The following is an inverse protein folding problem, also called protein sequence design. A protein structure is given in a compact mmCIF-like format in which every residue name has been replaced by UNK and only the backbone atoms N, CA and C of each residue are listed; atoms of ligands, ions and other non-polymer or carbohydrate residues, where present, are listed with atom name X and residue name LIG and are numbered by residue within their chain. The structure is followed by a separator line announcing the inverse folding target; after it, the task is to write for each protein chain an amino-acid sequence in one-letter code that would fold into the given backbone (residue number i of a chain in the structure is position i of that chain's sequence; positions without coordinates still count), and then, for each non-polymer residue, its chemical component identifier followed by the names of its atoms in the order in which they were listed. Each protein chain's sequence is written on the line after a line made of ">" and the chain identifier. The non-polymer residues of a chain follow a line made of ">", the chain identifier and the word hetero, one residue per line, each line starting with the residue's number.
data_IF_715669763899
#
_entry.id   IF_715669763899
#
_cell.length_a   1.000
_cell.length_b   1.000
_cell.length_c   1.000
_cell.angle_alpha   90.00
_cell.angle_beta   90.00
_cell.angle_gamma   90.00
#
_symmetry.space_group_name_H-M   'P 1'
#
loop_
_entity.id
_entity.type
_entity.pdbx_description
1 polymer ?
#
# COMPACT_ATOMS: atom_id res chain seq x y z
N UNK A 1 -9.40 -11.98 17.09
CA UNK A 1 -9.58 -12.57 15.87
C UNK A 1 -8.78 -13.60 15.85
N UNK A 2 -9.80 -15.02 16.44
CA UNK A 2 -8.53 -16.38 16.37
C UNK A 2 -7.88 -16.56 15.53
N UNK A 3 -6.42 -16.69 15.80
CA UNK A 3 -5.83 -17.14 14.51
C UNK A 3 -5.87 -18.68 13.95
N UNK A 4 -6.66 -18.68 12.75
CA UNK A 4 -6.67 -20.09 12.06
C UNK A 4 -5.77 -20.07 10.93
N UNK A 5 -4.99 -21.73 11.25
CA UNK A 5 -4.35 -21.59 10.30
C UNK A 5 -5.65 -22.26 8.72
N UNK A 6 -5.33 -21.62 7.48
CA UNK A 6 -5.70 -22.11 6.67
C UNK A 6 -5.47 -23.34 6.00
N UNK A 7 -4.04 -23.62 6.00
CA UNK A 7 -3.59 -25.08 5.64
C UNK A 7 -2.51 -24.97 5.77
N UNK A 8 -1.82 -25.69 6.16
CA UNK A 8 -0.15 -26.52 6.37
C UNK A 8 -0.08 -27.63 6.15
N UNK A 9 1.33 -27.86 5.67
CA UNK A 9 1.92 -29.20 5.27
C UNK A 9 2.87 -29.61 6.54
N UNK A 10 2.58 -30.83 7.11
CA UNK A 10 3.32 -31.06 7.87
C UNK A 10 4.86 -32.18 7.33
N UNK A 11 5.92 -32.23 8.21
CA UNK A 11 6.57 -32.89 7.75
C UNK A 11 6.37 -34.38 7.49
N UNK A 12 5.87 -34.84 7.62
CA UNK A 12 5.01 -36.25 7.35
C UNK A 12 3.91 -36.20 6.56
N UNK A 13 4.21 -35.10 5.99
CA UNK A 13 2.95 -35.12 4.82
C UNK A 13 1.35 -34.60 4.88
N UNK A 14 1.51 -34.57 6.50
CA UNK A 14 -0.24 -34.72 6.82
C UNK A 14 -0.39 -32.70 6.35
N UNK A 15 -1.98 -33.00 6.90
CA UNK A 15 -2.44 -31.36 6.31
C UNK A 15 -2.94 -31.16 7.20
N UNK A 16 -2.88 -30.07 8.12
CA UNK A 16 -3.85 -29.01 9.12
C UNK A 16 -4.21 -28.30 8.31
N UNK A 17 -5.87 -28.21 8.48
CA UNK A 17 -6.77 -27.03 8.16
C UNK A 17 -7.83 -26.64 8.67
N UNK A 18 -7.35 -25.29 9.31
CA UNK A 18 -8.71 -24.58 10.13
C UNK A 18 -8.52 -25.10 11.43
N UNK A 19 -7.29 -25.03 11.71
CA UNK A 19 -6.88 -25.08 13.26
C UNK A 19 -6.01 -24.04 13.99
N UNK A 20 -6.73 -23.99 14.81
CA UNK A 20 -6.29 -22.46 16.08
C UNK A 20 -5.07 -23.09 16.16
N UNK A 21 -4.16 -21.75 16.27
CA UNK A 21 -2.62 -21.82 16.73
C UNK A 21 -2.45 -22.26 18.11
N UNK A 22 -2.87 -21.42 19.02
CA UNK A 22 -3.46 -22.36 20.85
C UNK A 22 -3.89 -23.46 20.48
N UNK A 23 -4.09 -24.49 19.72
CA UNK A 23 -4.55 -25.70 19.74
C UNK A 23 -3.51 -26.75 19.36
N UNK A 24 -2.24 -26.21 18.80
CA UNK A 24 -1.23 -26.99 18.28
C UNK A 24 -0.51 -27.81 19.45
N UNK A 25 -0.55 -27.44 20.83
CA UNK A 25 0.16 -28.17 21.85
C UNK A 25 -0.43 -29.28 21.89
N UNK A 26 -1.66 -29.43 21.88
CA UNK A 26 -3.00 -30.69 22.08
C UNK A 26 -2.65 -31.28 20.24
N UNK A 27 -1.84 -30.92 19.58
CA UNK A 27 -1.47 -32.53 18.44
C UNK A 27 -0.25 -32.86 18.90
N UNK A 28 -0.04 -34.51 18.65
CA UNK A 28 0.70 -35.08 18.86
C UNK A 28 2.36 -34.92 17.73
N UNK A 29 2.82 -33.35 17.79
CA UNK A 29 4.04 -33.35 16.74
C UNK A 29 4.80 -32.62 17.52
N UNK A 30 6.31 -32.28 17.25
CA UNK A 30 7.11 -32.54 17.63
C UNK A 30 7.16 -30.71 17.98
N UNK A 31 7.52 -30.33 19.10
CA UNK A 31 8.28 -28.99 19.53
C UNK A 31 8.71 -27.76 17.89
N UNK A 32 9.75 -28.20 17.09
CA UNK A 32 10.44 -27.66 15.99
C UNK A 32 9.68 -27.78 15.03
N UNK A 33 8.40 -28.38 14.74
CA UNK A 33 7.51 -28.75 14.11
C UNK A 33 6.20 -27.20 14.51
N UNK A 34 5.92 -27.45 15.94
CA UNK A 34 5.28 -26.38 15.98
C UNK A 34 5.74 -25.44 16.22
N UNK A 35 7.29 -24.97 16.87
CA UNK A 35 7.49 -23.57 16.09
C UNK A 35 7.59 -23.24 15.04
N UNK A 36 8.03 -23.92 14.22
CA UNK A 36 7.90 -23.50 12.58
C UNK A 36 6.75 -23.41 11.88
N UNK A 37 5.59 -23.60 12.51
CA UNK A 37 4.05 -23.80 12.33
C UNK A 37 3.46 -21.99 12.74
N UNK A 38 3.87 -22.02 13.81
CA UNK A 38 3.89 -20.62 14.91
C UNK A 38 4.76 -19.27 13.86
N UNK A 39 5.89 -19.67 13.56
CA UNK A 39 6.54 -18.97 12.69
C UNK A 39 5.54 -18.44 11.38
N UNK A 40 5.83 -19.94 10.81
CA UNK A 40 5.13 -19.48 9.13
C UNK A 40 3.31 -18.46 9.37
N UNK A 41 2.41 -18.90 10.40
CA UNK A 41 1.64 -17.96 10.67
C UNK A 41 1.84 -16.59 11.01
N UNK A 42 2.49 -16.53 12.14
CA UNK A 42 3.64 -15.38 12.21
C UNK A 42 3.69 -14.40 11.55
N UNK A 43 4.53 -14.79 10.13
CA UNK A 43 4.99 -14.26 9.11
C UNK A 43 3.45 -13.80 8.40
N UNK A 44 2.75 -14.34 7.51
CA UNK A 44 1.61 -14.25 7.01
C UNK A 44 0.44 -13.05 7.45
N UNK A 45 0.54 -13.47 8.99
CA UNK A 45 -0.38 -12.25 9.57
C UNK A 45 0.62 -10.96 9.57
N UNK A 46 1.85 -10.60 9.53
CA UNK A 46 2.56 -9.87 9.37
C UNK A 46 2.85 -9.14 8.18
N UNK A 47 3.17 -9.82 7.05
CA UNK A 47 2.74 -9.70 5.85
C UNK A 47 1.29 -8.95 5.55
N UNK A 48 0.29 -9.72 6.03
CA UNK A 48 -1.29 -9.24 5.96
C UNK A 48 -1.39 -7.45 6.47
N UNK A 49 -0.62 -7.57 7.79
CA UNK A 49 -0.81 -6.12 8.24
C UNK A 49 0.11 -5.16 7.92
N UNK A 50 1.44 -5.52 7.26
CA UNK A 50 1.96 -4.49 6.14
C UNK A 50 1.19 -4.26 4.77
N UNK A 51 0.41 -5.32 4.42
CA UNK A 51 -0.20 -4.84 2.99
C UNK A 51 -1.80 -4.02 3.57
N UNK A 52 -2.15 -4.49 4.51
CA UNK A 52 -3.10 -3.19 5.42
C UNK A 52 -2.70 -2.35 5.14
N UNK A 53 -1.76 -1.84 6.20
CA UNK A 53 -0.63 -0.48 6.57
C UNK A 53 -0.61 0.34 4.79
N UNK A 54 0.16 -0.32 4.22
CA UNK A 54 0.27 0.51 3.03
C UNK A 54 -1.30 0.78 2.30
N UNK A 55 -1.70 0.00 2.27
CA UNK A 55 -3.33 0.51 1.45
C UNK A 55 -4.39 1.37 2.08
N UNK A 56 -4.15 1.58 3.92
CA UNK A 56 -4.64 2.76 4.15
C UNK A 56 -3.38 4.12 4.19
N UNK A 57 -2.70 3.91 3.88
CA UNK A 57 -1.25 5.11 3.55
C UNK A 57 -1.90 5.30 1.93
N UNK A 58 -2.16 4.56 0.82
CA UNK A 58 -2.26 5.12 -0.20
C UNK A 58 -3.92 5.50 -0.29
N UNK A 59 -5.45 5.11 0.52
CA UNK A 59 -6.30 5.73 0.74
C UNK A 59 -5.88 7.11 1.54
N UNK A 60 -5.05 7.43 2.28
CA UNK A 60 -4.93 8.80 2.78
C UNK A 60 -4.49 9.50 1.71
N UNK A 61 -3.29 9.34 0.72
CA UNK A 61 -2.59 9.96 0.10
C UNK A 61 -3.50 10.60 -0.88
N UNK A 62 -4.76 9.71 -1.90
CA UNK A 62 -5.66 9.88 -2.71
C UNK A 62 -6.72 10.62 -2.37
N UNK A 63 -6.45 11.03 -0.75
CA UNK A 63 -7.89 11.59 -0.16
C UNK A 63 -8.76 10.70 -0.34
N UNK A 64 -9.28 9.66 -0.67
CA UNK A 64 -10.40 8.61 -1.28
C UNK A 64 -9.96 7.07 -1.13
N UNK A 65 -11.14 6.29 -1.22
CA UNK A 65 -11.08 4.93 -1.29
C UNK A 65 -10.71 4.18 -2.39
N UNK A 66 -10.84 4.66 -3.40
CA UNK A 66 -11.23 3.52 -4.82
C UNK A 66 -9.66 4.30 -5.80
N UNK A 67 -9.10 3.24 -5.89
CA UNK A 67 -7.67 2.54 -6.47
C UNK A 67 -8.19 3.40 -8.13
N UNK A 68 -9.64 3.37 -8.15
CA UNK A 68 -9.85 4.06 -9.92
C UNK A 68 -9.54 5.68 -9.93
N UNK A 69 -9.27 6.18 -8.98
CA UNK A 69 -9.00 7.73 -9.07
C UNK A 69 -7.63 7.47 -9.26
N UNK A 70 -6.77 6.86 -8.24
CA UNK A 70 -5.22 6.94 -8.98
C UNK A 70 -5.22 6.53 -10.06
N UNK A 71 -5.93 5.56 -10.74
CA UNK A 71 -5.63 5.61 -12.17
C UNK A 71 -6.02 6.45 -13.01
N UNK A 72 -7.00 7.58 -12.56
CA UNK A 72 -7.20 9.11 -13.03
C UNK A 72 -6.50 9.55 -13.07
N UNK A 73 -5.81 9.77 -12.10
CA UNK A 73 -4.67 11.33 -11.89
C UNK A 73 -3.69 10.90 -13.07
N UNK A 74 -2.98 9.53 -13.52
CA UNK A 74 -2.24 9.27 -14.77
C UNK A 74 -2.51 9.65 -16.13
N UNK A 75 -4.17 9.57 -16.13
CA UNK A 75 -4.57 10.20 -17.24
C UNK A 75 -5.25 11.59 -17.27
N UNK A 76 -5.04 12.06 -15.81
CA UNK A 76 -4.98 13.64 -16.01
C UNK A 76 -3.66 14.35 -16.22
N UNK A 77 -2.83 13.83 -15.31
CA UNK A 77 -1.69 14.08 -15.84
C UNK A 77 -1.06 14.31 -17.34
N UNK A 78 -1.16 13.65 -18.30
CA UNK A 78 -0.89 13.34 -19.39
C UNK A 78 -2.02 14.58 -20.40
N UNK A 79 -2.83 14.34 -19.95
CA UNK A 79 -3.78 15.44 -20.47
C UNK A 79 -3.40 16.64 -19.63
N UNK A 80 -3.02 17.33 -18.69
CA UNK A 80 -2.61 18.28 -18.81
C UNK A 80 -1.36 18.88 -18.78
N UNK A 81 -0.11 17.87 -18.87
CA UNK A 81 0.92 17.87 -20.13
C UNK A 81 0.52 18.46 -21.63
N UNK A 82 -0.38 17.35 -22.26
CA UNK A 82 -0.53 18.25 -23.27
C UNK A 82 -1.48 19.38 -23.56
N UNK A 83 -2.38 20.10 -22.40
CA UNK A 83 -2.45 21.60 -22.34
C UNK A 83 -1.64 22.00 -22.36
N UNK A 84 -0.39 21.99 -21.11
CA UNK A 84 0.78 22.61 -21.07
C UNK A 84 1.35 23.21 -22.39
N UNK A 85 2.25 21.58 -23.18
CA UNK A 85 2.50 21.82 -24.48
C UNK A 85 1.76 22.36 -25.53
N UNK A 86 0.58 22.87 -25.60
CA UNK A 86 -0.47 23.42 -26.56
C UNK A 86 -1.06 22.74 -27.57
N UNK A 87 -0.62 21.42 -27.56
CA UNK A 87 -0.97 20.06 -28.44
C UNK A 87 -2.62 19.44 -28.13
N UNK A 88 -2.91 20.13 -26.93
CA UNK A 88 -4.09 19.99 -26.33
C UNK A 88 -4.90 19.53 -27.04
N UNK A 89 -6.34 18.65 -27.40
CA UNK A 89 -7.26 18.47 -28.14
C UNK A 89 -8.69 19.06 -27.47
N UNK A 90 -9.62 19.95 -28.06
CA UNK A 90 -10.95 19.88 -27.75
C UNK A 90 -11.51 19.81 -26.72
N UNK A 91 -11.34 18.10 -26.89
CA UNK A 91 -12.19 17.18 -25.55
C UNK A 91 -10.83 17.40 -24.12
N UNK A 92 -9.69 17.36 -24.57
CA UNK A 92 -8.87 17.62 -23.51
C UNK A 92 -9.45 19.30 -22.51
N UNK A 93 -9.40 20.12 -23.64
CA UNK A 93 -9.63 21.21 -22.83
C UNK A 93 -10.95 21.66 -22.19
N UNK A 94 -11.71 21.12 -22.84
CA UNK A 94 -13.17 20.96 -22.30
C UNK A 94 -13.39 20.08 -21.00
N UNK A 95 -12.71 19.23 -20.88
CA UNK A 95 -12.33 18.36 -19.54
C UNK A 95 -11.89 19.29 -18.43
N UNK A 96 -11.25 20.01 -18.79
CA UNK A 96 -10.31 20.82 -17.34
C UNK A 96 -10.54 21.82 -17.53
N UNK A 97 -11.44 22.31 -18.22
CA UNK A 97 -12.82 23.82 -18.26
C UNK A 97 -13.90 23.49 -16.98
N UNK A 98 -13.97 21.79 -17.59
CA UNK A 98 -15.37 21.18 -16.30
C UNK A 98 -15.05 21.50 -15.46
N UNK A 99 -13.97 20.57 -14.93
CA UNK A 99 -13.37 20.76 -13.59
C UNK A 99 -12.82 21.91 -12.92
N UNK A 100 -12.61 22.94 -13.67
CA UNK A 100 -11.66 24.10 -12.93
C UNK A 100 -13.05 24.70 -12.60
N UNK A 101 -14.29 25.09 -13.54
CA UNK A 101 -15.46 25.76 -13.06
C UNK A 101 -16.12 25.22 -12.21
N UNK A 102 -16.28 23.55 -11.61
CA UNK A 102 -16.72 22.65 -10.31
C UNK A 102 -16.09 23.46 -9.04
N UNK A 103 -14.66 23.44 -9.35
CA UNK A 103 -13.80 23.20 -8.60
C UNK A 103 -14.21 24.91 -7.52
N UNK A 104 -14.82 26.17 -7.97
CA UNK A 104 -15.17 26.90 -8.22
C UNK A 104 -13.66 28.11 -6.88
N UNK A 105 -12.58 27.94 -7.84
CA UNK A 105 -11.25 28.77 -6.84
C UNK A 105 -11.33 29.83 -8.15
N UNK A 106 -11.37 29.98 -8.99
CA UNK A 106 -11.46 31.20 -10.06
C UNK A 106 -9.88 30.42 -10.61
N UNK A 107 -9.80 29.17 -10.88
CA UNK A 107 -8.00 28.87 -11.62
C UNK A 107 -8.64 29.31 -12.81
N UNK A 108 -7.56 29.10 -13.82
CA UNK A 108 -7.71 28.83 -15.44
C UNK A 108 -7.36 27.20 -16.14
N UNK A 109 -7.24 27.30 -17.12
CA UNK A 109 -7.33 25.11 -17.43
C UNK A 109 -5.64 25.63 -17.08
N UNK A 110 -4.41 26.34 -17.49
CA UNK A 110 -3.55 25.89 -17.30
C UNK A 110 -2.37 25.99 -15.90
N UNK A 111 -3.47 26.40 -14.94
CA UNK A 111 -2.95 26.50 -13.53
C UNK A 111 -3.91 25.09 -13.12
N UNK A 112 -5.34 25.12 -13.19
CA UNK A 112 -5.38 23.66 -13.00
C UNK A 112 -4.19 22.65 -13.81
N UNK A 113 -4.08 22.60 -15.13
CA UNK A 113 -2.58 21.58 -15.78
C UNK A 113 -1.54 21.64 -14.40
N UNK A 114 -1.17 22.68 -14.09
CA UNK A 114 0.39 22.47 -13.53
C UNK A 114 -0.33 22.13 -12.56
N UNK A 115 -1.13 22.16 -11.30
CA UNK A 115 -1.49 21.97 -10.37
C UNK A 115 -1.81 19.89 -10.30
N UNK A 116 -3.09 19.95 -11.39
CA UNK A 116 -2.64 18.37 -11.61
C UNK A 116 -1.34 17.87 -12.23
N UNK A 117 -0.42 18.09 -12.87
CA UNK A 117 0.79 17.47 -13.10
C UNK A 117 1.53 17.52 -11.44
N UNK A 118 1.79 18.80 -10.64
CA UNK A 118 2.49 18.65 -9.87
C UNK A 118 2.08 17.99 -8.69
N UNK A 119 0.98 17.33 -8.26
CA UNK A 119 0.00 16.23 -8.11
C UNK A 119 0.18 14.91 -8.33
N UNK A 120 -0.11 14.89 -9.45
CA UNK A 120 0.70 13.88 -9.89
C UNK A 120 2.24 12.82 -9.60
N UNK A 121 3.10 13.99 -9.65
CA UNK A 121 4.34 13.60 -9.53
C UNK A 121 4.93 13.04 -8.13
N UNK A 122 4.16 13.93 -7.07
CA UNK A 122 3.91 13.77 -6.00
C UNK A 122 3.49 12.58 -5.44
N UNK A 123 2.36 12.06 -6.10
CA UNK A 123 1.35 10.69 -6.20
C UNK A 123 2.48 9.70 -6.42
N UNK A 124 3.32 9.74 -7.68
CA UNK A 124 4.08 8.66 -8.20
C UNK A 124 5.10 8.66 -7.10
N UNK A 125 5.75 9.71 -7.05
CA UNK A 125 7.10 9.93 -5.84
C UNK A 125 6.36 8.79 -4.56
N UNK A 126 5.36 9.06 -3.94
CA UNK A 126 4.92 8.44 -3.09
C UNK A 126 4.50 7.68 -2.67
N UNK A 127 3.97 6.41 -4.32
CA UNK A 127 3.39 5.47 -4.48
C UNK A 127 4.33 4.67 -4.30
N UNK A 128 5.86 4.85 -5.31
CA UNK A 128 7.15 4.91 -5.20
C UNK A 128 7.88 4.14 -4.46
N UNK A 129 7.91 5.10 -3.55
CA UNK A 129 8.41 5.07 -2.22
C UNK A 129 7.93 3.96 -1.00
N UNK A 130 6.54 3.91 -0.88
CA UNK A 130 5.71 2.98 -0.39
C UNK A 130 6.01 1.52 -1.00
N UNK A 131 5.77 1.38 -2.42
CA UNK A 131 5.54 -0.06 -3.02
C UNK A 131 7.30 -0.49 -2.77
N UNK A 132 8.81 0.24 -2.65
CA UNK A 132 9.66 -0.08 -2.39
C UNK A 132 9.74 -0.47 -0.57
N UNK A 133 9.45 -0.17 0.32
CA UNK A 133 9.30 -0.29 1.57
C UNK A 133 8.52 -1.38 1.61
N UNK A 134 7.34 -1.39 1.12
CA UNK A 134 6.04 -2.88 1.23
C UNK A 134 6.91 -3.91 1.20
N UNK A 135 7.47 -4.19 -0.37
CA UNK A 135 8.46 -5.30 -1.24
C UNK A 135 9.92 -5.68 -0.19
N UNK A 136 10.74 -4.33 0.32
CA UNK A 136 11.45 -4.91 1.27
C UNK A 136 10.90 -5.43 2.66
N UNK A 137 10.26 -5.07 3.44
CA UNK A 137 9.51 -4.97 4.66
C UNK A 137 9.13 -7.59 4.20
N UNK A 138 8.11 -7.33 3.59
CA UNK A 138 7.94 -8.46 3.27
C UNK A 138 8.91 -9.50 2.90
N UNK A 139 9.84 -9.26 1.69
CA UNK A 139 10.76 -10.12 1.67
C UNK A 139 11.95 -10.07 2.86
N UNK A 140 11.73 -9.33 4.10
CA UNK A 140 12.96 -9.32 4.86
C UNK A 140 11.89 -10.61 6.00
N UNK A 141 10.45 -10.07 5.81
CA UNK A 141 9.31 -11.20 7.08
C UNK A 141 9.54 -12.55 6.63
N UNK A 142 9.69 -12.84 4.84
CA UNK A 142 10.07 -13.59 4.18
C UNK A 142 10.92 -14.74 4.66
N UNK A 143 12.28 -13.83 4.99
CA UNK A 143 13.77 -14.53 5.00
C UNK A 143 13.90 -14.67 7.02
N UNK A 144 12.94 -14.29 7.72
CA UNK A 144 12.97 -14.28 9.18
C UNK A 144 13.34 -15.47 9.77
N UNK A 145 13.94 -15.89 11.27
CA UNK A 145 14.53 -17.44 11.45
C UNK A 145 13.32 -17.74 12.31
N UNK A 146 12.87 -16.32 13.13
CA UNK A 146 12.42 -16.70 13.96
C UNK A 146 11.29 -15.21 14.54
N UNK A 147 10.04 -15.66 15.09
CA UNK A 147 9.08 -14.76 15.91
C UNK A 147 9.52 -13.52 16.17
N UNK A 148 10.34 -13.15 16.79
CA UNK A 148 11.26 -12.09 17.45
C UNK A 148 11.73 -11.61 16.42
N UNK A 149 12.30 -11.69 15.53
CA UNK A 149 12.87 -10.93 14.13
C UNK A 149 11.74 -10.89 13.60
N UNK A 150 10.64 -11.46 13.03
CA UNK A 150 9.12 -11.03 12.77
C UNK A 150 8.79 -10.02 13.17
N UNK A 151 8.51 -9.57 14.65
CA UNK A 151 8.03 -8.80 15.25
C UNK A 151 8.98 -7.70 15.24
N UNK A 152 10.23 -7.54 15.67
CA UNK A 152 11.24 -6.55 15.03
C UNK A 152 11.12 -5.97 13.70
N UNK A 153 11.04 -6.77 12.50
CA UNK A 153 10.92 -6.27 10.91
C UNK A 153 9.31 -5.47 11.00
N UNK A 154 8.62 -5.49 11.67
CA UNK A 154 7.15 -4.60 11.46
C UNK A 154 7.08 -3.53 12.29
N UNK A 155 8.02 -3.66 13.40
CA UNK A 155 8.07 -2.41 13.81
C UNK A 155 8.92 -1.46 13.13
N UNK A 156 10.33 -1.59 12.93
CA UNK A 156 10.84 -1.25 11.43
C UNK A 156 10.03 -0.92 10.36
N UNK A 157 9.43 -1.78 9.77
CA UNK A 157 8.44 -1.43 8.40
C UNK A 157 7.54 -0.08 8.68
N UNK A 158 6.89 0.08 10.33
CA UNK A 158 6.30 1.00 10.73
C UNK A 158 6.72 2.31 10.90
N UNK A 159 7.97 2.56 11.41
CA UNK A 159 9.03 3.66 12.10
C UNK A 159 9.09 4.23 10.12
N UNK A 160 9.79 3.29 9.50
CA UNK A 160 10.21 3.78 8.16
C UNK A 160 9.25 4.25 7.22
N UNK A 161 8.18 3.70 7.46
CA UNK A 161 6.83 4.08 6.71
C UNK A 161 6.34 5.73 7.39
N UNK A 162 6.43 5.45 8.72
CA UNK A 162 5.96 6.77 9.30
C UNK A 162 6.64 7.67 8.95
N UNK A 163 8.18 7.64 8.50
CA UNK A 163 9.17 8.47 8.15
C UNK A 163 8.44 9.03 7.17
N UNK A 164 8.56 8.28 5.95
CA UNK A 164 7.94 8.60 4.57
C UNK A 164 6.69 9.18 4.43
N UNK A 165 5.68 9.15 5.50
CA UNK A 165 4.53 9.84 5.44
C UNK A 165 4.50 11.25 6.34
N UNK A 166 6.05 11.34 6.78
CA UNK A 166 5.98 12.78 7.29
C UNK A 166 6.67 13.96 5.91
N UNK A 167 7.26 13.27 5.20
CA UNK A 167 7.32 14.06 3.81
C UNK A 167 6.34 13.87 2.94
N UNK A 168 5.21 13.73 2.74
CA UNK A 168 3.88 13.89 2.11
C UNK A 168 3.42 15.33 2.04
N UNK A 169 3.25 15.75 1.19
CA UNK A 169 2.70 16.92 0.87
C UNK A 169 1.09 16.19 0.30
N UNK A 170 0.16 16.70 1.24
CA UNK A 170 -1.56 16.17 0.98
C UNK A 170 -1.55 17.13 -0.14
N UNK A 171 -2.73 17.25 -0.52
CA UNK A 171 -3.24 17.42 -1.61
C UNK A 171 -3.85 19.00 -0.82
N UNK A 172 -4.14 19.78 -0.10
CA UNK A 172 -4.46 20.83 0.43
C UNK A 172 -3.55 21.55 1.25
N UNK A 173 -1.55 21.34 0.71
CA UNK A 173 -0.98 21.80 1.16
C UNK A 173 -0.31 22.43 -0.13
N UNK A 174 -0.67 22.07 -1.52
CA UNK A 174 0.16 22.51 -2.56
C UNK A 174 -1.00 23.44 -3.07
#
# INVERSE_FOLDING_TARGET
>A
MMNIIPSVTLRNADVLKSVPVDQLEQLDISAEEEMRIKLYVRKEETITRILAFTKQVRQLLSNHSEAERMVGWVEKEKRARRVLDGVASDADKQQLTIEASKRGFGETIEQLAQRQIELADILALQNAELDGLETKAIDSVQHAKDIAEVEALLEQFKTEAEESLKNIKTYGEA
#
